data_IF_183184819592
#
_entry.id   IF_183184819592
#
_cell.length_a   1.000
_cell.length_b   1.000
_cell.length_c   1.000
_cell.angle_alpha   90.00
_cell.angle_beta   90.00
_cell.angle_gamma   90.00
#
_symmetry.space_group_name_H-M   'P 1'
#
loop_
_entity.id
_entity.type
_entity.pdbx_description
1 polymer ?
#
# COMPACT_ATOMS: atom_id res chain seq x y z
N UNK A 1 44.36 -10.83 -47.13
CA UNK A 1 43.12 -10.46 -47.91
C UNK A 1 42.11 -12.03 -47.42
N UNK A 2 42.38 -13.42 -47.73
CA UNK A 2 41.81 -14.45 -47.53
C UNK A 2 41.22 -14.84 -46.11
N UNK A 3 42.77 -14.85 -45.73
CA UNK A 3 43.34 -15.27 -44.68
C UNK A 3 42.37 -14.43 -43.52
N UNK A 4 42.69 -13.48 -43.85
CA UNK A 4 42.45 -12.04 -42.40
C UNK A 4 40.68 -11.84 -42.42
N UNK A 5 40.14 -12.67 -43.82
CA UNK A 5 38.51 -12.67 -43.66
C UNK A 5 38.53 -13.73 -42.61
N UNK A 6 39.24 -14.90 -42.71
CA UNK A 6 38.57 -16.01 -42.04
C UNK A 6 38.47 -15.52 -40.13
N UNK A 7 39.97 -14.99 -40.15
CA UNK A 7 40.14 -14.82 -38.55
C UNK A 7 39.31 -13.62 -37.97
N UNK A 8 38.58 -12.73 -38.83
CA UNK A 8 37.67 -11.76 -38.40
C UNK A 8 36.36 -12.40 -38.25
N UNK A 9 36.25 -13.65 -39.68
CA UNK A 9 34.61 -14.23 -39.46
C UNK A 9 34.68 -14.69 -37.78
N UNK A 10 35.83 -15.79 -37.26
CA UNK A 10 35.96 -16.50 -35.88
C UNK A 10 35.82 -15.44 -34.94
N UNK A 11 36.25 -14.00 -35.23
CA UNK A 11 36.62 -13.43 -33.99
C UNK A 11 35.18 -12.74 -33.41
N UNK A 12 34.14 -12.65 -34.44
CA UNK A 12 32.66 -12.05 -34.90
C UNK A 12 31.59 -13.35 -34.22
N UNK A 13 32.27 -14.42 -34.76
CA UNK A 13 31.41 -15.55 -33.91
C UNK A 13 31.76 -15.59 -32.66
N UNK A 14 32.74 -15.35 -32.29
CA UNK A 14 33.22 -15.25 -30.58
C UNK A 14 32.43 -14.14 -30.31
N UNK A 15 32.56 -13.19 -30.32
CA UNK A 15 31.97 -12.02 -29.69
C UNK A 15 30.22 -12.37 -29.87
N UNK A 16 29.51 -12.81 -30.98
CA UNK A 16 28.04 -13.04 -31.05
C UNK A 16 27.99 -14.30 -29.79
N UNK A 17 28.55 -15.34 -29.71
CA UNK A 17 28.45 -16.17 -28.56
C UNK A 17 28.38 -15.23 -27.27
N UNK A 18 29.71 -14.77 -26.74
CA UNK A 18 29.89 -13.93 -25.62
C UNK A 18 29.02 -13.18 -25.52
N UNK A 19 28.35 -12.24 -26.45
CA UNK A 19 27.27 -11.44 -26.17
C UNK A 19 25.56 -12.31 -25.95
N UNK A 20 25.77 -13.11 -26.34
CA UNK A 20 24.56 -14.62 -26.49
C UNK A 20 24.57 -14.98 -24.60
N UNK A 21 25.58 -15.42 -24.35
CA UNK A 21 26.08 -15.74 -23.09
C UNK A 21 25.82 -14.91 -22.14
N UNK A 22 26.64 -13.32 -22.08
CA UNK A 22 26.21 -12.35 -21.58
C UNK A 22 24.48 -12.08 -21.13
N UNK A 23 23.62 -12.18 -22.33
CA UNK A 23 22.43 -11.56 -22.25
C UNK A 23 21.94 -13.19 -21.40
N UNK A 24 22.25 -14.08 -21.22
CA UNK A 24 21.65 -15.30 -20.32
C UNK A 24 22.02 -14.75 -19.35
N UNK A 25 23.22 -14.49 -18.44
CA UNK A 25 23.60 -14.11 -17.57
C UNK A 25 22.89 -13.23 -17.14
N UNK A 26 22.31 -12.13 -18.11
CA UNK A 26 21.73 -10.80 -17.37
C UNK A 26 20.35 -11.36 -17.08
N UNK A 27 19.74 -12.13 -18.01
CA UNK A 27 18.20 -12.75 -17.54
C UNK A 27 18.00 -13.39 -16.83
N UNK A 28 19.40 -14.44 -16.54
CA UNK A 28 18.98 -15.30 -15.11
C UNK A 28 19.71 -14.27 -13.96
N UNK A 29 19.86 -13.27 -13.84
CA UNK A 29 20.17 -11.82 -12.68
C UNK A 29 18.91 -11.34 -12.61
N UNK A 30 17.81 -11.05 -14.00
CA UNK A 30 16.72 -10.42 -13.15
C UNK A 30 15.46 -11.32 -12.93
N UNK A 31 15.58 -12.67 -13.21
CA UNK A 31 15.02 -13.65 -12.69
C UNK A 31 14.99 -13.69 -11.24
N UNK A 32 16.41 -13.73 -10.05
CA UNK A 32 16.87 -14.13 -9.45
C UNK A 32 16.54 -13.17 -8.78
N UNK A 33 16.32 -11.39 -9.40
CA UNK A 33 15.79 -10.20 -8.53
C UNK A 33 13.96 -10.88 -8.21
N UNK A 34 13.81 -11.10 -9.35
CA UNK A 34 12.02 -11.37 -9.33
C UNK A 34 12.01 -12.13 -8.43
N UNK A 35 12.76 -13.36 -8.04
CA UNK A 35 12.23 -14.28 -7.22
C UNK A 35 12.99 -13.85 -5.69
N UNK A 36 13.67 -12.92 -5.83
CA UNK A 36 14.17 -12.53 -4.47
C UNK A 36 12.87 -11.47 -3.81
N UNK A 37 12.39 -10.62 -4.83
CA UNK A 37 11.18 -9.57 -4.42
C UNK A 37 10.26 -10.61 -4.15
N UNK A 38 10.02 -11.38 -5.05
CA UNK A 38 8.56 -12.43 -4.35
C UNK A 38 9.04 -13.28 -3.08
N UNK A 39 9.69 -13.57 -3.08
CA UNK A 39 10.23 -14.65 -1.50
C UNK A 39 9.94 -13.16 -0.22
N UNK A 40 10.34 -12.11 -0.28
CA UNK A 40 9.89 -10.95 0.47
C UNK A 40 8.84 -10.73 0.63
N UNK A 41 8.33 -10.52 -0.14
CA UNK A 41 6.57 -10.05 -0.34
C UNK A 41 5.73 -11.57 0.53
N UNK A 42 5.99 -12.81 0.04
CA UNK A 42 5.84 -13.85 0.46
C UNK A 42 5.99 -13.90 2.35
N UNK A 43 7.29 -13.34 2.62
CA UNK A 43 7.49 -13.24 3.89
C UNK A 43 7.04 -12.13 4.51
N UNK A 44 6.77 -11.25 4.06
CA UNK A 44 6.25 -10.02 4.65
C UNK A 44 4.16 -10.84 4.70
N UNK A 45 3.99 -11.10 3.74
CA UNK A 45 2.94 -11.49 3.90
C UNK A 45 2.13 -12.65 5.11
N UNK A 46 3.62 -13.90 5.57
CA UNK A 46 3.36 -14.46 6.75
C UNK A 46 3.96 -14.30 7.69
N UNK A 47 4.34 -12.84 7.57
CA UNK A 47 4.69 -12.33 9.24
C UNK A 47 3.44 -11.48 9.43
N UNK A 48 2.36 -10.34 8.69
CA UNK A 48 1.46 -10.53 8.61
C UNK A 48 0.67 -11.61 9.37
N UNK A 49 0.17 -12.04 8.63
CA UNK A 49 -0.79 -13.90 9.20
C UNK A 49 -0.38 -13.90 10.61
N UNK A 50 1.27 -14.27 10.85
CA UNK A 50 1.05 -14.25 11.96
C UNK A 50 0.93 -13.35 13.11
N UNK A 51 1.32 -12.21 13.03
CA UNK A 51 0.65 -11.43 14.16
C UNK A 51 -1.09 -10.87 13.86
N UNK A 52 -1.76 -11.53 13.13
CA UNK A 52 -3.16 -11.46 12.86
C UNK A 52 -3.80 -12.39 13.68
N UNK A 53 -2.89 -13.90 13.26
CA UNK A 53 -3.60 -14.84 14.39
C UNK A 53 -3.08 -14.83 15.82
N UNK A 54 -1.78 -14.25 16.49
CA UNK A 54 -1.78 -13.89 17.86
C UNK A 54 -3.01 -12.86 18.25
N UNK A 55 -3.49 -12.01 17.08
CA UNK A 55 -4.35 -11.20 17.82
C UNK A 55 -5.74 -11.63 17.81
N UNK A 56 -6.16 -12.86 17.01
CA UNK A 56 -7.53 -13.84 17.11
C UNK A 56 -7.07 -14.78 18.03
N UNK A 57 -6.32 -15.33 18.65
CA UNK A 57 -5.73 -15.75 19.71
C UNK A 57 -5.94 -15.27 21.08
N UNK A 58 -5.67 -13.99 20.97
CA UNK A 58 -5.92 -12.79 22.46
C UNK A 58 -7.33 -13.01 22.12
N UNK A 59 -7.48 -12.38 21.43
CA UNK A 59 -9.32 -12.26 21.47
C UNK A 59 -9.80 -13.61 22.14
N UNK A 60 -10.08 -14.18 21.61
CA UNK A 60 -10.57 -15.52 21.67
C UNK A 60 -10.28 -16.25 23.04
N UNK A 61 -9.26 -15.86 24.16
CA UNK A 61 -8.86 -16.51 25.43
C UNK A 61 -9.68 -14.80 25.90
N UNK A 62 -9.43 -13.94 25.59
CA UNK A 62 -10.64 -13.02 26.76
C UNK A 62 -11.90 -13.15 26.25
N UNK A 63 -12.50 -13.39 24.99
CA UNK A 63 -14.12 -14.12 25.04
C UNK A 63 -14.23 -15.34 26.10
N UNK A 64 -13.27 -15.90 25.99
CA UNK A 64 -13.75 -17.33 27.00
C UNK A 64 -13.55 -17.16 28.28
N UNK A 65 -12.47 -15.91 28.59
CA UNK A 65 -12.87 -15.65 29.89
C UNK A 65 -13.95 -14.46 30.29
N UNK A 66 -14.47 -13.56 29.19
CA UNK A 66 -15.78 -12.88 29.46
C UNK A 66 -16.91 -13.54 29.75
N UNK A 67 -17.00 -14.80 28.82
CA UNK A 67 -18.45 -15.72 28.86
C UNK A 67 -18.44 -16.45 29.94
N UNK A 68 -17.15 -16.78 30.62
CA UNK A 68 -16.53 -17.44 31.83
C UNK A 68 -17.09 -16.78 33.08
N UNK A 69 -16.95 -15.56 33.16
CA UNK A 69 -17.30 -14.76 34.15
C UNK A 69 -19.05 -14.30 33.99
N UNK A 70 -19.62 -14.78 32.47
CA UNK A 70 -21.17 -14.27 32.50
C UNK A 70 -21.76 -15.08 32.95
N UNK A 71 -21.16 -16.29 32.60
CA UNK A 71 -21.87 -17.63 33.42
C UNK A 71 -21.68 -17.88 34.85
N UNK A 72 -20.79 -17.87 35.81
CA UNK A 72 -20.60 -17.50 36.75
C UNK A 72 -21.57 -16.41 37.87
N UNK A 73 -21.71 -15.21 36.55
CA UNK A 73 -22.44 -14.31 37.19
C UNK A 73 -24.11 -14.53 36.80
N UNK A 74 -24.23 -15.18 35.99
CA UNK A 74 -25.93 -15.54 35.49
C UNK A 74 -25.89 -16.52 36.92
N UNK A 75 -25.60 -18.02 37.14
CA UNK A 75 -25.52 -18.91 38.24
C UNK A 75 -25.76 -17.70 39.64
N UNK A 76 -25.06 -17.11 40.23
CA UNK A 76 -24.65 -16.39 41.02
C UNK A 76 -26.56 -15.66 41.20
N UNK A 77 -26.71 -15.11 39.98
CA UNK A 77 -28.11 -13.91 40.21
C UNK A 77 -29.20 -15.18 39.89
N UNK A 78 -29.18 -16.33 39.76
CA UNK A 78 -30.10 -16.98 39.04
C UNK A 78 -30.92 -17.90 41.04
N UNK A 79 -29.29 -18.00 41.71
CA UNK A 79 -29.56 -18.17 43.47
C UNK A 79 -29.94 -16.73 44.23
N UNK A 80 -29.90 -15.74 43.74
CA UNK A 80 -30.25 -14.54 44.32
C UNK A 80 -31.52 -14.17 43.57
N UNK A 81 -32.20 -14.79 42.82
CA UNK A 81 -33.05 -14.39 42.56
C UNK A 81 -34.19 -15.69 43.43
N UNK A 82 -33.74 -17.01 43.22
CA UNK A 82 -34.31 -18.17 44.10
C UNK A 82 -34.58 -17.62 45.61
N UNK A 83 -33.46 -16.99 46.15
CA UNK A 83 -33.69 -16.52 47.50
C UNK A 83 -34.91 -14.95 47.66
N UNK A 84 -34.93 -14.29 46.42
CA UNK A 84 -35.52 -13.57 47.35
C UNK A 84 -37.19 -13.86 47.04
N UNK A 85 -37.63 -14.72 45.87
CA UNK A 85 -38.95 -15.42 45.11
C UNK A 85 -39.24 -16.22 46.72
N UNK A 86 -38.16 -17.15 47.07
CA UNK A 86 -38.23 -17.92 48.28
C UNK A 86 -39.27 -16.96 49.67
N UNK A 87 -37.95 -15.48 49.88
CA UNK A 87 -38.03 -14.85 50.63
C UNK A 87 -40.00 -14.25 50.45
N UNK A 88 -40.19 -13.82 49.08
CA UNK A 88 -41.43 -13.07 49.38
C UNK A 88 -42.46 -14.62 49.05
N UNK A 89 -42.86 -15.87 48.74
CA UNK A 89 -42.95 -16.96 49.14
C UNK A 89 -43.06 -16.94 50.63
N UNK A 90 -42.12 -16.88 51.49
CA UNK A 90 -41.99 -16.91 52.94
C UNK A 90 -43.26 -15.74 53.93
N UNK A 91 -43.01 -14.81 52.98
CA UNK A 91 -44.23 -13.55 53.36
C UNK A 91 -45.66 -13.72 53.32
N UNK A 92 -45.62 -14.24 51.86
CA UNK A 92 -46.84 -14.18 51.27
C UNK A 92 -47.97 -15.48 52.34
N UNK A 93 -46.79 -16.57 52.85
CA UNK A 93 -47.86 -17.38 53.55
C UNK A 93 -48.08 -17.10 55.05
N UNK A 94 -47.12 -15.99 55.72
CA UNK A 94 -47.27 -15.66 56.51
C UNK A 94 -48.34 -15.00 56.45
N UNK A 95 -48.62 -13.79 55.43
CA UNK A 95 -49.78 -13.00 55.86
C UNK A 95 -51.29 -14.14 55.51
N UNK A 96 -51.29 -14.96 54.68
CA UNK A 96 -52.31 -16.05 54.54
C UNK A 96 -52.34 -16.48 55.92
N UNK A 97 -51.48 -16.96 56.66
CA UNK A 97 -51.36 -17.47 58.14
C UNK A 97 -52.29 -16.33 59.13
N UNK A 98 -51.76 -14.90 58.75
CA UNK A 98 -52.32 -14.12 60.09
C UNK A 98 -53.89 -13.61 59.48
N UNK A 99 -54.72 -14.27 58.40
CA UNK A 99 -55.62 -13.97 57.81
C UNK A 99 -55.42 -13.13 56.85
N UNK A 100 -54.37 -12.38 56.38
CA UNK A 100 -54.32 -10.98 55.21
C UNK A 100 -54.47 -11.87 54.14
N UNK A 101 -55.23 -12.70 53.99
CA UNK A 101 -55.47 -13.08 52.10
C UNK A 101 -56.93 -13.18 51.48
N UNK A 102 -58.02 -12.48 52.30
CA UNK A 102 -59.22 -13.31 52.00
C UNK A 102 -59.99 -12.98 50.66
N UNK A 103 -60.49 -14.03 50.02
CA UNK A 103 -61.65 -13.74 49.25
C UNK A 103 -62.26 -14.99 49.85
N UNK A 104 -63.28 -14.65 50.10
CA UNK A 104 -64.49 -16.06 50.24
C UNK A 104 -63.96 -16.49 52.22
N UNK A 105 -64.95 -16.05 52.97
CA UNK A 105 -65.27 -16.72 54.20
C UNK A 105 -65.24 -18.31 54.17
N UNK A 106 -65.09 -19.69 54.79
CA UNK A 106 -65.30 -21.00 54.81
C UNK A 106 -64.67 -20.94 56.09
N UNK A 107 -65.69 -21.18 57.12
CA UNK A 107 -65.32 -21.32 58.39
C UNK A 107 -65.55 -22.95 58.42
N UNK A 108 -63.95 -23.84 58.24
CA UNK A 108 -63.69 -25.07 58.25
C UNK A 108 -62.60 -25.09 58.62
N UNK A 109 -62.34 -26.26 59.68
CA UNK A 109 -60.82 -26.73 60.13
C UNK A 109 -59.57 -26.95 59.02
N UNK A 110 -60.40 -27.54 58.24
CA UNK A 110 -59.63 -28.00 56.34
C UNK A 110 -58.78 -26.76 55.88
N UNK A 111 -59.34 -24.85 56.00
CA UNK A 111 -58.97 -24.34 55.79
C UNK A 111 -57.49 -23.96 56.73
N UNK A 112 -56.90 -24.69 57.82
CA UNK A 112 -55.79 -24.42 58.73
C UNK A 112 -54.88 -25.48 58.34
N UNK A 113 -55.34 -26.34 58.22
CA UNK A 113 -54.75 -27.64 57.68
C UNK A 113 -53.74 -27.13 56.47
N UNK A 114 -54.81 -26.56 55.45
CA UNK A 114 -53.81 -26.18 54.22
C UNK A 114 -53.39 -24.79 54.43
N UNK A 115 -53.40 -24.10 55.39
CA UNK A 115 -52.76 -22.53 55.78
C UNK A 115 -51.42 -22.99 56.02
N UNK A 116 -51.04 -24.26 57.34
CA UNK A 116 -49.94 -24.74 57.64
C UNK A 116 -49.22 -25.66 56.97
N UNK A 117 -49.72 -26.14 55.56
CA UNK A 117 -49.01 -26.87 54.76
C UNK A 117 -48.67 -26.03 53.99
N UNK A 118 -48.92 -24.78 53.40
CA UNK A 118 -48.36 -23.79 52.45
C UNK A 118 -47.00 -23.47 53.27
N UNK A 119 -47.40 -22.52 54.40
CA UNK A 119 -46.47 -22.32 55.05
C UNK A 119 -45.22 -23.25 55.61
N UNK A 120 -44.86 -24.26 55.67
CA UNK A 120 -44.61 -25.32 56.23
C UNK A 120 -43.53 -25.47 54.85
N UNK A 121 -44.35 -25.57 53.69
CA UNK A 121 -43.87 -25.59 52.34
C UNK A 121 -42.75 -24.32 51.68
N UNK A 122 -43.37 -23.10 51.98
CA UNK A 122 -42.75 -22.11 52.20
C UNK A 122 -41.45 -21.63 52.79
N UNK A 123 -41.28 -21.97 53.76
CA UNK A 123 -39.97 -22.43 54.72
C UNK A 123 -39.00 -23.66 54.46
N UNK A 124 -39.41 -24.65 53.99
CA UNK A 124 -38.93 -25.87 52.96
C UNK A 124 -38.25 -25.09 51.89
N UNK A 125 -38.90 -24.70 50.79
CA UNK A 125 -38.38 -24.04 49.48
C UNK A 125 -37.18 -22.31 50.12
N UNK A 126 -37.40 -21.67 51.16
CA UNK A 126 -36.40 -20.97 51.85
C UNK A 126 -35.16 -21.52 52.03
N UNK A 127 -35.42 -22.37 52.88
CA UNK A 127 -34.05 -23.23 53.59
C UNK A 127 -33.16 -24.15 52.37
N UNK A 128 -33.71 -24.58 51.39
CA UNK A 128 -33.26 -25.36 50.14
C UNK A 128 -32.50 -23.92 49.32
N UNK A 129 -33.16 -22.76 48.96
CA UNK A 129 -32.75 -21.77 48.36
C UNK A 129 -31.29 -21.11 49.29
N UNK A 130 -31.44 -21.14 50.38
CA UNK A 130 -30.19 -20.95 51.29
C UNK A 130 -28.71 -22.15 51.05
N UNK A 131 -29.02 -23.49 51.32
CA UNK A 131 -28.69 -24.70 51.20
C UNK A 131 -27.55 -24.07 49.72
N UNK A 132 -28.55 -24.25 48.77
CA UNK A 132 -27.93 -23.88 47.56
C UNK A 132 -26.78 -22.48 47.73
N UNK A 133 -27.30 -21.86 48.23
CA UNK A 133 -26.51 -20.03 48.35
C UNK A 133 -25.47 -20.24 49.17
N UNK A 134 -25.32 -21.38 50.22
CA UNK A 134 -24.37 -21.73 50.88
C UNK A 134 -23.14 -22.48 50.42
N UNK A 135 -23.72 -23.09 49.76
CA UNK A 135 -22.90 -24.07 48.93
C UNK A 135 -21.65 -23.12 47.80
N UNK A 136 -22.74 -22.04 47.18
CA UNK A 136 -22.35 -21.33 46.48
C UNK A 136 -20.84 -20.35 46.81
N UNK A 137 -21.45 -19.69 47.73
CA UNK A 137 -20.13 -18.88 48.78
C UNK A 137 -19.20 -19.90 49.40
N UNK A 138 -19.29 -21.02 49.46
CA UNK A 138 -18.06 -22.27 50.23
C UNK A 138 -17.62 -22.65 48.73
N UNK A 139 -18.34 -22.55 48.23
CA UNK A 139 -17.25 -22.64 46.14
C UNK A 139 -16.68 -21.14 46.20
N UNK A 140 -16.75 -20.56 46.47
CA UNK A 140 -15.77 -18.78 46.19
C UNK A 140 -15.00 -18.94 47.70
N UNK A 141 -15.13 -19.42 48.61
CA UNK A 141 -14.22 -18.94 49.60
C UNK A 141 -12.75 -20.20 49.38
N UNK A 142 -13.44 -21.15 49.32
CA UNK A 142 -12.03 -22.48 48.04
C UNK A 142 -11.29 -21.99 47.05
N UNK A 143 -12.07 -20.97 46.04
CA UNK A 143 -11.69 -20.39 44.75
C UNK A 143 -10.22 -19.06 45.28
N UNK A 144 -11.59 -18.75 46.46
CA UNK A 144 -10.58 -17.23 46.92
C UNK A 144 -9.08 -17.97 48.03
N UNK A 145 -9.25 -18.76 48.86
CA UNK A 145 -8.88 -19.35 49.99
C UNK A 145 -7.47 -20.10 49.47
N UNK A 146 -7.34 -20.82 48.06
CA UNK A 146 -6.19 -21.75 48.04
C UNK A 146 -6.17 -21.46 46.03
N UNK A 147 -4.91 -21.40 45.68
CA UNK A 147 -4.32 -20.75 44.54
C UNK A 147 -5.08 -19.67 43.57
N UNK A 148 -4.42 -18.55 44.23
CA UNK A 148 -4.42 -17.24 42.92
C UNK A 148 -3.58 -18.14 41.38
N UNK A 149 -3.61 -19.13 41.25
CA UNK A 149 -2.89 -20.39 40.52
C UNK A 149 -3.36 -21.67 39.71
N UNK A 150 -5.22 -21.81 40.16
CA UNK A 150 -5.68 -23.02 38.97
C UNK A 150 -6.82 -23.52 39.55
N UNK A 151 -7.56 -22.30 39.13
CA UNK A 151 -9.03 -22.00 39.17
C UNK A 151 -9.68 -21.93 37.76
N UNK A 152 -8.85 -21.18 37.00
CA UNK A 152 -9.43 -21.19 35.63
C UNK A 152 -9.14 -22.85 34.66
N UNK A 153 -9.94 -23.54 34.33
CA UNK A 153 -9.92 -24.20 33.12
C UNK A 153 -9.51 -23.54 32.06
N UNK A 154 -7.90 -23.63 31.77
CA UNK A 154 -7.44 -22.89 30.96
C UNK A 154 -7.52 -23.67 29.45
N UNK A 155 -8.54 -23.30 28.17
CA UNK A 155 -8.99 -23.83 27.42
C UNK A 155 -7.68 -24.49 26.32
N UNK A 156 -6.80 -24.22 26.79
CA UNK A 156 -5.45 -24.78 25.98
C UNK A 156 -4.73 -26.18 27.16
N UNK A 157 -5.19 -26.02 28.41
CA UNK A 157 -4.74 -27.41 29.24
C UNK A 157 -5.42 -28.59 29.02
N UNK A 158 -6.38 -28.89 28.54
CA UNK A 158 -7.05 -30.40 28.15
C UNK A 158 -6.35 -30.64 27.11
N UNK A 159 -5.27 -30.55 26.27
CA UNK A 159 -4.74 -31.42 25.78
C UNK A 159 -3.25 -31.68 26.32
N UNK A 160 -2.79 -31.78 27.81
CA UNK A 160 -1.57 -32.09 28.31
C UNK A 160 -2.18 -32.20 30.08
N UNK A 161 -2.75 -32.58 30.69
CA UNK A 161 -3.12 -33.42 32.03
C UNK A 161 -4.16 -34.31 31.78
N UNK A 162 -3.59 -35.81 31.63
CA UNK A 162 -3.58 -37.22 32.66
C UNK A 162 -4.03 -37.34 33.70
N UNK A 163 -4.78 -37.43 34.72
CA UNK A 163 -4.78 -37.35 35.87
C UNK A 163 -4.50 -36.95 36.98
N UNK A 164 -5.46 -36.33 37.86
CA UNK A 164 -5.89 -35.87 39.12
C UNK A 164 -6.74 -36.15 39.73
N UNK A 165 -6.74 -37.67 40.31
CA UNK A 165 -7.59 -38.24 40.95
C UNK A 165 -6.93 -37.54 42.55
N UNK A 166 -7.89 -36.09 42.73
CA UNK A 166 -7.86 -35.91 44.36
C UNK A 166 -9.43 -36.38 44.65
N UNK A 167 -9.05 -37.05 45.64
CA UNK A 167 -9.74 -37.58 46.91
C UNK A 167 -9.22 -36.35 47.99
N UNK A 168 -10.12 -35.46 48.12
CA UNK A 168 -9.77 -34.59 49.79
C UNK A 168 -11.37 -35.34 50.09
N UNK A 169 -11.74 -35.99 50.90
CA UNK A 169 -12.82 -35.87 51.82
C UNK A 169 -12.13 -35.13 53.17
N UNK A 170 -12.86 -34.26 52.56
CA UNK A 170 -13.27 -32.50 54.05
C UNK A 170 -14.19 -32.72 54.57
N UNK A 171 -14.64 -33.47 55.80
CA UNK A 171 -15.94 -32.97 56.41
C UNK A 171 -15.88 -31.70 56.64
N UNK A 172 -16.51 -30.68 56.14
CA UNK A 172 -16.77 -29.32 56.62
C UNK A 172 -17.94 -29.83 57.32
N UNK A 173 -17.45 -29.47 58.63
CA UNK A 173 -18.84 -29.69 60.18
C UNK A 173 -19.93 -28.36 59.40
N UNK A 174 -21.29 -28.98 59.63
CA UNK A 174 -22.12 -27.99 59.15
C UNK A 174 -22.43 -27.16 60.35
N UNK A 175 -21.51 -25.98 59.94
CA UNK A 175 -21.97 -24.55 60.88
C UNK A 175 -23.60 -24.94 60.34
N UNK A 176 -24.58 -24.97 61.22
CA UNK A 176 -25.67 -24.87 60.94
C UNK A 176 -25.74 -23.15 61.30
N UNK A 177 -25.40 -22.20 60.65
CA UNK A 177 -25.72 -20.97 60.56
C UNK A 177 -26.77 -20.67 59.66
N UNK A 178 -28.03 -20.50 60.49
CA UNK A 178 -28.61 -19.68 59.58
C UNK A 178 -28.26 -18.77 58.13
N UNK A 179 -28.66 -18.94 56.62
CA UNK A 179 -27.86 -17.81 56.16
C UNK A 179 -28.47 -16.15 56.04
N UNK A 180 -27.64 -15.33 56.60
CA UNK A 180 -27.77 -14.13 57.04
C UNK A 180 -27.48 -13.46 56.29
N UNK A 181 -28.20 -11.98 56.50
CA UNK A 181 -28.23 -10.80 55.59
C UNK A 181 -26.98 -10.70 55.43
N UNK A 182 -25.50 -10.94 55.97
CA UNK A 182 -24.22 -10.44 55.35
C UNK A 182 -23.99 -11.96 54.48
N UNK A 183 -24.29 -13.00 54.30
CA UNK A 183 -24.29 -13.84 53.05
C UNK A 183 -24.93 -13.21 51.91
N UNK A 184 -26.16 -12.41 51.85
CA UNK A 184 -26.34 -11.58 51.27
C UNK A 184 -25.83 -10.65 50.18
N UNK A 185 -25.07 -9.98 50.80
CA UNK A 185 -24.40 -8.93 50.88
C UNK A 185 -22.77 -9.31 49.96
N UNK A 186 -22.45 -10.56 50.56
CA UNK A 186 -21.13 -11.13 50.21
C UNK A 186 -21.56 -11.54 48.47
N UNK A 187 -23.16 -12.32 48.49
CA UNK A 187 -23.24 -12.85 47.29
C UNK A 187 -23.54 -12.04 46.11
N UNK A 188 -24.14 -10.65 46.84
CA UNK A 188 -24.20 -9.56 45.82
C UNK A 188 -22.88 -8.65 45.34
N UNK A 189 -22.05 -8.58 46.19
CA UNK A 189 -20.62 -7.87 45.81
C UNK A 189 -20.11 -8.88 44.79
N UNK A 190 -20.26 -10.43 45.12
CA UNK A 190 -19.19 -10.87 44.21
C UNK A 190 -20.24 -11.14 43.02
N UNK A 191 -21.05 -11.07 42.41
CA UNK A 191 -22.27 -10.93 41.31
C UNK A 191 -21.82 -9.09 40.94
N UNK A 192 -21.52 -7.90 41.50
CA UNK A 192 -20.92 -7.09 40.99
C UNK A 192 -19.22 -7.01 40.82
N UNK A 193 -18.39 -7.91 41.66
CA UNK A 193 -17.68 -8.28 41.58
C UNK A 193 -16.65 -8.98 39.65
N UNK A 194 -17.62 -9.79 39.74
CA UNK A 194 -17.80 -10.01 38.30
C UNK A 194 -18.16 -9.53 36.59
N UNK A 195 -19.18 -8.49 37.01
CA UNK A 195 -19.54 -7.76 35.81
C UNK A 195 -18.10 -6.96 36.06
N UNK A 196 -17.81 -6.49 37.05
CA UNK A 196 -16.04 -5.86 36.82
C UNK A 196 -15.47 -6.23 35.86
N UNK A 197 -15.05 -7.58 35.91
CA UNK A 197 -14.13 -8.24 35.63
C UNK A 197 -14.22 -8.47 34.67
N UNK A 198 -15.56 -8.91 33.95
CA UNK A 198 -16.27 -8.98 32.51
C UNK A 198 -16.18 -7.86 31.82
N UNK A 199 -16.06 -6.79 32.57
CA UNK A 199 -15.97 -5.61 31.90
C UNK A 199 -14.34 -5.10 31.73
N UNK A 200 -13.56 -5.12 32.47
CA UNK A 200 -12.42 -5.41 32.32
C UNK A 200 -11.63 -6.32 31.20
N UNK A 201 -12.06 -7.23 31.09
CA UNK A 201 -11.74 -8.06 30.05
C UNK A 201 -12.60 -8.06 28.97
N UNK A 202 -13.69 -7.44 29.06
CA UNK A 202 -14.36 -6.60 27.43
C UNK A 202 -13.32 -5.55 26.95
N UNK A 203 -12.69 -4.80 27.76
CA UNK A 203 -11.59 -3.65 27.20
C UNK A 203 -10.49 -4.57 26.82
N UNK A 204 -9.46 -5.43 26.68
CA UNK A 204 -8.86 -5.78 26.51
C UNK A 204 -9.09 -6.72 24.59
N UNK A 205 -10.62 -6.95 24.16
CA UNK A 205 -10.76 -7.33 23.08
C UNK A 205 -10.35 -6.53 22.09
N UNK A 206 -9.07 -6.40 20.96
CA UNK A 206 -9.19 -5.83 20.03
C UNK A 206 -10.11 -5.62 18.68
N UNK A 207 -10.68 -4.58 17.91
CA UNK A 207 -11.16 -5.28 16.71
C UNK A 207 -9.82 -5.93 15.97
N UNK A 208 -10.66 -6.65 15.19
CA UNK A 208 -9.79 -7.61 14.49
C UNK A 208 -10.29 -7.38 12.93
N UNK A 209 -9.08 -7.63 11.85
CA UNK A 209 -8.80 -7.06 10.85
C UNK A 209 -9.00 -8.89 10.04
N UNK A 210 -9.71 -8.62 8.88
CA UNK A 210 -10.09 -9.56 8.33
C UNK A 210 -8.85 -10.73 7.62
N UNK A 211 -9.08 -11.88 7.74
CA UNK A 211 -8.03 -12.76 7.14
C UNK A 211 -8.04 -12.50 5.32
N UNK A 212 -9.40 -12.16 5.28
CA UNK A 212 -9.69 -11.96 3.67
C UNK A 212 -8.94 -10.81 3.02
N UNK A 213 -8.62 -10.25 3.82
CA UNK A 213 -7.85 -8.75 2.94
C UNK A 213 -7.08 -9.34 1.83
N UNK A 214 -7.59 -9.43 0.73
CA UNK A 214 -6.96 -9.57 -0.72
C UNK A 214 -5.71 -7.63 -0.19
N UNK A 215 -4.23 -8.44 -0.62
CA UNK A 215 -3.52 -7.14 -0.50
C UNK A 215 -4.00 -5.77 -1.91
N UNK A 216 -4.90 -6.05 -2.16
CA UNK A 216 -5.93 -5.37 -3.48
C UNK A 216 -6.66 -4.49 -2.91
N UNK A 217 -7.11 -4.70 -1.76
CA UNK A 217 -8.38 -4.05 -1.14
C UNK A 217 -8.70 -3.42 -0.14
N UNK A 218 -7.92 -2.96 1.35
CA UNK A 218 -8.07 -2.14 1.90
C UNK A 218 -6.84 -0.80 1.52
N UNK A 219 -6.58 -0.22 0.26
CA UNK A 219 -6.38 1.08 0.95
C UNK A 219 -6.98 1.78 -0.74
N UNK A 220 -8.30 2.56 -0.61
CA UNK A 220 -8.41 3.30 -1.67
C UNK A 220 -7.62 4.72 -1.79
N UNK A 221 -6.61 4.76 -0.90
CA UNK A 221 -5.59 5.87 -0.59
C UNK A 221 -4.41 5.29 -1.26
N UNK A 222 -3.99 4.21 -0.92
CA UNK A 222 -2.63 3.39 -1.73
C UNK A 222 -3.02 3.61 -3.15
N UNK A 223 -4.34 2.61 -3.45
CA UNK A 223 -4.77 2.51 -4.87
C UNK A 223 -4.70 3.83 -5.50
N UNK A 224 -5.59 5.01 -5.42
CA UNK A 224 -4.91 6.02 -5.95
C UNK A 224 -3.79 6.66 -6.08
N UNK A 225 -2.68 6.16 -4.87
CA UNK A 225 -1.28 6.67 -4.91
C UNK A 225 -0.57 5.53 -6.19
N UNK A 226 -1.26 4.81 -6.13
CA UNK A 226 -0.59 3.59 -7.14
C UNK A 226 -0.95 4.20 -8.46
N UNK A 227 -2.38 4.14 -8.22
CA UNK A 227 -2.45 4.92 -9.99
C UNK A 227 -2.19 6.37 -10.70
N UNK A 228 -2.03 6.99 -9.00
CA UNK A 228 -1.26 8.37 -9.13
C UNK A 228 -0.12 8.50 -9.87
N UNK A 229 0.65 7.06 -9.32
CA UNK A 229 2.19 6.87 -9.59
C UNK A 229 2.01 6.11 -11.09
N UNK A 230 1.40 5.27 -11.67
CA UNK A 230 1.33 4.78 -12.68
C UNK A 230 1.41 5.61 -13.74
N UNK A 231 -0.08 6.80 -13.92
CA UNK A 231 -0.39 7.75 -14.62
C UNK A 231 0.75 8.79 -14.41
N UNK A 232 1.98 8.88 -13.38
CA UNK A 232 3.00 10.51 -13.62
C UNK A 232 3.68 9.77 -14.31
N UNK A 233 3.53 8.23 -14.06
CA UNK A 233 5.21 7.22 -15.04
C UNK A 233 4.92 7.15 -16.54
N UNK A 234 3.38 6.74 -16.83
CA UNK A 234 3.01 6.64 -18.05
C UNK A 234 2.98 8.09 -18.58
N UNK A 235 2.77 9.31 -17.98
CA UNK A 235 2.91 10.75 -18.56
C UNK A 235 4.96 10.97 -18.52
N UNK A 236 5.36 10.73 -17.83
CA UNK A 236 6.64 10.72 -17.96
C UNK A 236 7.33 9.78 -19.61
N UNK A 237 7.03 8.85 -19.65
CA UNK A 237 6.87 7.97 -20.92
C UNK A 237 6.30 8.32 -21.86
N UNK A 238 5.41 9.32 -21.71
CA UNK A 238 5.16 10.22 -23.30
C UNK A 238 5.82 11.34 -23.68
N UNK A 239 5.72 12.14 -22.42
CA UNK A 239 6.62 13.33 -22.26
C UNK A 239 8.46 13.15 -22.70
N UNK A 240 8.90 11.80 -22.80
CA UNK A 240 10.31 11.26 -23.24
C UNK A 240 10.03 10.63 -24.57
N UNK A 241 9.05 9.68 -24.84
CA UNK A 241 8.62 9.68 -26.42
C UNK A 241 8.44 10.97 -27.25
N UNK A 242 7.44 11.59 -27.11
CA UNK A 242 7.88 13.04 -27.59
C UNK A 242 9.42 13.78 -27.98
N UNK A 243 9.77 14.17 -26.36
CA UNK A 243 11.36 14.63 -26.84
C UNK A 243 12.21 13.42 -27.57
N UNK A 244 12.02 12.34 -27.59
CA UNK A 244 12.44 11.23 -28.60
C UNK A 244 11.88 11.64 -30.15
N UNK A 245 10.89 11.80 -30.64
CA UNK A 245 10.43 12.07 -31.64
C UNK A 245 10.86 13.37 -32.07
N UNK A 246 10.92 14.46 -31.16
CA UNK A 246 11.40 16.17 -31.32
C UNK A 246 13.16 16.05 -31.91
N UNK A 247 13.54 15.08 -31.04
CA UNK A 247 15.36 14.81 -31.00
C UNK A 247 15.32 13.51 -32.49
N UNK A 248 14.71 13.22 -33.19
CA UNK A 248 14.43 12.32 -34.27
C UNK A 248 14.40 13.59 -35.47
N UNK A 249 13.39 14.29 -35.32
CA UNK A 249 13.17 15.64 -36.29
C UNK A 249 14.55 16.15 -36.62
N UNK A 250 14.81 16.55 -35.52
CA UNK A 250 15.73 17.86 -35.24
C UNK A 250 17.17 17.12 -35.83
N UNK A 251 17.44 15.91 -35.78
CA UNK A 251 18.17 15.02 -36.68
C UNK A 251 18.17 15.07 -37.97
N UNK A 252 16.80 14.95 -38.47
CA UNK A 252 16.72 14.86 -39.80
C UNK A 252 16.89 16.36 -40.94
N UNK A 253 16.16 16.78 -40.03
CA UNK A 253 16.42 18.92 -40.39
C UNK A 253 17.90 19.06 -40.35
N UNK A 254 18.65 18.55 -39.21
CA UNK A 254 20.46 18.64 -39.60
C UNK A 254 21.20 17.80 -40.39
N UNK A 255 20.45 16.72 -40.67
CA UNK A 255 21.02 15.67 -41.58
C UNK A 255 20.60 16.87 -43.16
N UNK A 256 19.22 17.26 -43.47
CA UNK A 256 19.43 18.31 -44.76
C UNK A 256 20.05 19.11 -44.99
N UNK A 257 20.06 20.01 -43.87
CA UNK A 257 20.50 21.06 -43.77
C UNK A 257 21.96 21.15 -44.25
N UNK A 258 22.86 20.45 -43.40
CA UNK A 258 24.24 20.23 -43.84
C UNK A 258 24.30 19.42 -45.10
N UNK A 259 23.50 18.97 -46.15
CA UNK A 259 23.46 18.26 -47.55
C UNK A 259 23.24 19.95 -48.07
N UNK A 260 22.53 20.69 -47.75
CA UNK A 260 22.55 21.71 -48.61
C UNK A 260 23.98 22.66 -47.85
N UNK A 261 23.96 22.90 -47.01
CA UNK A 261 25.38 23.27 -46.92
C UNK A 261 26.44 23.13 -47.65
N UNK A 262 26.72 21.61 -48.07
CA UNK A 262 27.46 21.26 -48.84
C UNK A 262 27.27 21.41 -49.96
N UNK A 263 26.32 21.61 -50.72
CA UNK A 263 25.64 21.99 -52.03
C UNK A 263 26.03 23.16 -52.19
N UNK A 264 25.80 24.02 -51.40
CA UNK A 264 26.31 25.51 -51.22
C UNK A 264 27.74 25.70 -51.35
N UNK A 265 28.50 24.89 -50.53
CA UNK A 265 29.97 24.94 -50.40
C UNK A 265 30.53 24.99 -51.56
N UNK A 266 29.92 23.82 -52.58
CA UNK A 266 30.70 23.35 -53.83
C UNK A 266 30.32 24.75 -55.00
N UNK A 267 28.88 24.97 -54.79
CA UNK A 267 28.26 25.88 -55.91
C UNK A 267 29.57 27.39 -55.69
N UNK A 268 29.88 27.87 -54.15
CA UNK A 268 30.69 28.70 -54.13
C UNK A 268 32.01 28.36 -54.89
N UNK A 269 32.50 27.43 -54.48
CA UNK A 269 33.86 27.32 -54.83
C UNK A 269 34.07 27.42 -56.17
N UNK A 270 32.78 26.53 -57.08
CA UNK A 270 32.84 26.97 -58.12
C UNK A 270 32.68 28.08 -58.96
N UNK A 271 32.18 29.20 -58.29
CA UNK A 271 31.85 30.51 -58.42
C UNK A 271 33.70 30.74 -58.82
N UNK A 272 34.20 30.67 -57.30
CA UNK A 272 35.51 31.38 -56.78
C UNK A 272 36.85 30.77 -57.71
N UNK A 273 36.74 29.65 -58.82
CA UNK A 273 37.82 28.96 -59.40
C UNK A 273 37.30 30.01 -61.06
N UNK A 274 35.75 30.10 -61.19
CA UNK A 274 35.53 31.04 -62.28
C UNK A 274 35.64 32.12 -61.86
N UNK A 275 35.60 33.22 -60.87
CA UNK A 275 36.39 34.04 -60.81
C UNK A 275 37.89 34.18 -60.54
N UNK A 276 38.34 33.23 -60.55
CA UNK A 276 40.43 33.20 -60.02
C UNK A 276 40.48 33.09 -61.54
N UNK A 277 39.63 32.20 -62.58
CA UNK A 277 39.97 31.94 -64.39
C UNK A 277 40.12 33.44 -64.93
N UNK A 278 39.03 34.24 -64.40
CA UNK A 278 38.49 35.70 -65.56
C UNK A 278 39.92 36.65 -64.59
N UNK A 279 40.14 36.47 -63.49
CA UNK A 279 41.22 37.48 -63.09
C UNK A 279 42.75 37.14 -63.35
N UNK A 280 42.76 35.73 -63.86
CA UNK A 280 43.86 35.59 -64.49
C UNK A 280 43.78 36.23 -66.37
N UNK A 281 42.67 36.01 -66.67
CA UNK A 281 42.47 36.49 -67.97
C UNK A 281 42.86 38.35 -68.49
N UNK A 282 42.00 38.95 -67.35
CA UNK A 282 42.53 40.53 -67.02
C UNK A 282 43.56 40.54 -66.79
N UNK A 283 44.31 39.74 -66.20
CA UNK A 283 45.86 39.91 -65.83
C UNK A 283 46.56 39.54 -67.33
N UNK A 284 46.10 38.98 -68.05
CA UNK A 284 46.58 38.71 -69.02
C UNK A 284 46.85 39.26 -70.12
N UNK A 285 45.26 39.78 -70.43
CA UNK A 285 45.18 41.26 -71.22
C UNK A 285 45.71 42.03 -70.86
N UNK A 286 45.76 42.43 -69.65
CA UNK A 286 46.03 44.13 -69.18
C UNK A 286 48.12 43.24 -69.02
N UNK A 287 48.55 42.59 -69.25
CA UNK A 287 50.18 42.03 -69.77
C UNK A 287 50.16 42.39 -71.13
N UNK A 288 49.51 42.23 -71.94
CA UNK A 288 49.20 42.14 -73.14
C UNK A 288 49.18 43.50 -74.02
N UNK A 289 48.44 44.39 -73.17
CA UNK A 289 48.32 45.84 -73.53
C UNK A 289 49.55 47.16 -73.03
N UNK A 290 50.07 46.38 -72.33
CA UNK A 290 51.05 46.89 -71.94
C UNK A 290 52.53 46.86 -72.37
N UNK A 291 52.19 45.44 -72.69
CA UNK A 291 53.33 45.34 -74.29
C UNK A 291 52.99 45.88 -75.21
N UNK A 292 51.61 46.40 -76.12
CA UNK A 292 51.09 46.70 -76.96
C UNK A 292 51.69 48.34 -76.92
N UNK A 293 51.20 48.97 -75.21
CA UNK A 293 51.92 50.61 -75.14
C UNK A 293 52.93 50.43 -75.63
N UNK A 294 53.96 49.15 -74.67
CA UNK A 294 55.38 49.70 -75.08
C UNK A 294 55.96 49.58 -76.50
N UNK A 295 55.16 49.08 -77.38
CA UNK A 295 55.26 49.36 -79.04
C UNK A 295 54.98 50.56 -79.40
N UNK A 296 53.77 50.57 -79.12
CA UNK A 296 53.52 52.25 -79.77
C UNK A 296 53.76 52.96 -79.08
N UNK A 297 54.37 53.60 -77.32
CA UNK A 297 55.74 54.14 -76.91
C UNK A 297 56.89 53.81 -78.01
N UNK A 298 57.44 53.43 -78.49
CA UNK A 298 58.25 53.59 -79.46
C UNK A 298 57.93 54.13 -80.76
N UNK A 299 56.91 53.93 -81.49
CA UNK A 299 56.35 54.29 -82.25
C UNK A 299 55.53 55.52 -82.75
N UNK A 300 54.93 56.01 -81.30
CA UNK A 300 54.46 57.32 -81.51
C UNK A 300 54.93 58.78 -81.22
N UNK A 301 55.77 58.96 -81.73
CA UNK A 301 56.42 60.24 -81.66
C UNK A 301 55.62 60.89 -83.22
N UNK A 302 54.04 60.17 -83.81
CA UNK A 302 53.41 61.42 -84.21
C UNK A 302 51.81 60.60 -84.38
N UNK A 303 50.91 61.59 -84.46
CA UNK A 303 49.29 61.19 -84.66
C UNK A 303 48.88 60.87 -83.16
N UNK A 304 47.80 61.69 -83.01
CA UNK A 304 46.65 61.60 -81.79
C UNK A 304 45.88 60.54 -82.38
N UNK A 305 45.30 60.13 -81.52
CA UNK A 305 43.94 59.58 -81.60
C UNK A 305 42.71 60.17 -80.89
N UNK A 306 41.29 60.65 -81.72
CA UNK A 306 40.17 61.23 -80.95
C UNK A 306 39.47 59.92 -80.16
N UNK A 307 39.41 59.95 -79.39
CA UNK A 307 38.25 59.51 -78.35
C UNK A 307 36.85 59.58 -78.23
N UNK A 308 35.79 59.25 -78.81
CA UNK A 308 34.55 59.52 -79.03
C UNK A 308 34.11 60.46 -77.75
N UNK A 309 33.81 61.07 -77.27
CA UNK A 309 33.08 61.56 -76.05
C UNK A 309 31.94 61.03 -75.52
N UNK A 310 31.48 60.63 -76.25
CA UNK A 310 29.63 60.18 -76.40
C UNK A 310 29.44 58.56 -75.68
N UNK A 311 30.53 58.15 -75.33
CA UNK A 311 30.20 56.52 -75.03
C UNK A 311 30.63 56.74 -73.20
N UNK A 312 31.90 57.36 -73.32
CA UNK A 312 32.54 57.63 -71.96
C UNK A 312 31.20 58.11 -71.23
N UNK A 313 30.58 59.38 -71.52
CA UNK A 313 29.36 59.64 -70.87
C UNK A 313 28.27 58.71 -70.64
N UNK A 314 27.93 57.81 -71.11
CA UNK A 314 27.09 56.93 -71.28
C UNK A 314 27.65 56.19 -70.00
N UNK A 315 28.73 55.61 -70.08
CA UNK A 315 29.18 54.72 -69.19
C UNK A 315 29.40 55.08 -67.66
N UNK A 316 28.92 56.48 -67.47
CA UNK A 316 29.35 57.04 -66.34
C UNK A 316 27.99 57.27 -65.40
N UNK A 317 26.96 57.49 -66.31
CA UNK A 317 25.69 58.52 -66.11
C UNK A 317 24.66 57.03 -65.60
N UNK A 318 25.04 55.70 -65.78
CA UNK A 318 24.43 54.55 -65.50
C UNK A 318 24.79 54.09 -64.08
N UNK A 319 23.45 54.61 -63.15
CA UNK A 319 24.09 53.89 -61.76
C UNK A 319 24.46 51.87 -61.95
N UNK A 320 25.66 51.73 -60.89
CA UNK A 320 26.02 50.31 -61.03
C UNK A 320 25.44 49.40 -60.64
N UNK A 321 23.77 49.39 -59.97
CA UNK A 321 23.07 48.58 -59.44
C UNK A 321 22.31 47.78 -60.77
N UNK A 322 22.41 49.15 -62.12
CA UNK A 322 21.61 48.45 -63.14
C UNK A 322 22.39 47.67 -64.10
N UNK A 323 23.67 48.09 -64.37
CA UNK A 323 25.06 47.11 -64.71
C UNK A 323 24.99 46.11 -63.85
N UNK A 324 24.89 45.90 -62.75
CA UNK A 324 24.84 44.52 -61.95
C UNK A 324 23.52 43.68 -62.09
N UNK A 325 22.46 44.29 -62.59
CA UNK A 325 20.98 43.73 -63.14
C UNK A 325 21.09 42.84 -64.55
N UNK A 326 21.92 43.66 -65.53
CA UNK A 326 21.93 43.19 -66.78
C UNK A 326 22.74 42.40 -67.07
N UNK A 327 23.95 42.15 -66.27
CA UNK A 327 24.89 41.25 -65.70
C UNK A 327 24.41 39.95 -65.56
N UNK A 328 23.80 39.77 -64.17
CA UNK A 328 23.03 38.71 -63.95
C UNK A 328 21.77 38.29 -64.66
N UNK A 329 21.20 39.09 -65.31
CA UNK A 329 19.95 38.68 -66.31
C UNK A 329 20.94 37.85 -67.62
N UNK A 330 22.20 38.61 -68.04
CA UNK A 330 22.66 37.79 -68.92
C UNK A 330 23.22 36.60 -68.62
N UNK A 331 23.83 36.15 -67.39
CA UNK A 331 24.49 34.79 -66.69
C UNK A 331 23.61 33.99 -66.58
N UNK A 332 21.83 34.38 -66.66
CA UNK A 332 20.60 33.31 -66.35
C UNK A 332 20.27 32.54 -67.86
N UNK A 333 21.34 32.84 -69.04
CA UNK A 333 21.61 31.45 -69.91
C UNK A 333 22.27 30.91 -70.63
#
# INVERSE_FOLDING_TARGET
SRGQDMENAIVKEFEVELERRQARIDHLKAQNDVLTATLDESKSHAERLSVLIGKYESNNTALQLASAFSDQCTESQDVLTALLDTEMGVLLANCRAAGLGGLAGTDGDDDEEEVTGILQRAHHARRRAEGVARHLLTRLDRNCGGHMSSGICHPWEDVSTNSRTASTSSTSSSNDTDFNKADEIRLRDHIQQLKSDRSAVRTTVLELESVHIDPIMNEPRRRIEAQRLDLENAVLVQELMAIKEEKAELKARSYLLEKEKRALELRLNSKETQEQAFRVQIDHLKGELCYQQKHQDFHTSSSSPQTDPRLLAELKSREPAELIHDLTVSLDH
#
